data_IF_847201138256
#
_entry.id   IF_847201138256
#
_cell.length_a   1.000
_cell.length_b   1.000
_cell.length_c   1.000
_cell.angle_alpha   90.00
_cell.angle_beta   90.00
_cell.angle_gamma   90.00
#
_symmetry.space_group_name_H-M   'P 1'
#
loop_
_entity.id
_entity.type
_entity.pdbx_description
1 polymer ?
#
# COMPACT_ATOMS: atom_id res chain seq x y z
N UNK A 1 12.88 15.76 -13.88
CA UNK A 1 11.88 14.68 -13.05
C UNK A 1 11.12 16.19 -12.04
N UNK A 2 9.76 15.79 -11.98
CA UNK A 2 8.64 17.16 -11.61
C UNK A 2 8.27 16.01 -10.51
N UNK A 3 8.26 17.01 -9.75
CA UNK A 3 7.27 16.55 -8.20
C UNK A 3 6.09 17.60 -7.76
N UNK A 4 5.26 16.85 -7.36
CA UNK A 4 4.48 17.64 -7.49
C UNK A 4 4.04 17.16 -5.53
N UNK A 5 3.82 18.06 -4.72
CA UNK A 5 3.45 17.99 -3.62
C UNK A 5 2.18 18.82 -2.93
N UNK A 6 1.54 17.81 -2.25
CA UNK A 6 -0.22 18.28 -1.81
C UNK A 6 0.29 17.61 -0.52
N UNK A 7 -0.34 19.06 0.40
CA UNK A 7 -0.12 19.27 2.09
C UNK A 7 -1.87 19.47 2.39
N UNK A 8 -2.37 17.89 2.50
CA UNK A 8 -3.98 17.77 2.27
C UNK A 8 -4.15 16.30 3.30
N UNK A 9 -5.37 16.03 3.44
CA UNK A 9 -5.85 14.61 4.50
C UNK A 9 -6.11 13.92 3.29
N UNK A 10 -5.57 12.86 3.37
CA UNK A 10 -5.56 11.53 2.06
C UNK A 10 -6.99 11.06 2.23
N UNK A 11 -8.21 11.73 1.96
CA UNK A 11 -9.39 11.82 2.05
C UNK A 11 -9.63 10.82 0.49
N UNK A 12 -11.08 10.35 0.66
CA UNK A 12 -11.54 9.51 -0.78
C UNK A 12 -11.38 10.94 -1.90
N UNK A 13 -11.88 11.96 -1.48
CA UNK A 13 -11.86 13.27 -2.61
C UNK A 13 -11.12 13.73 -3.12
N UNK A 14 -9.90 13.26 -2.67
CA UNK A 14 -8.60 14.11 -2.80
C UNK A 14 -8.09 12.86 -3.39
N UNK A 15 -8.10 11.69 -3.22
CA UNK A 15 -7.71 10.57 -3.72
C UNK A 15 -8.14 9.82 -5.18
N UNK A 16 -9.05 9.70 -5.07
CA UNK A 16 -10.10 9.30 -5.99
C UNK A 16 -9.42 9.91 -7.64
N UNK A 17 -9.43 11.52 -7.99
CA UNK A 17 -9.12 11.76 -9.41
C UNK A 17 -7.22 11.68 -9.35
N UNK A 18 -6.59 11.40 -7.87
CA UNK A 18 -4.81 10.81 -8.28
C UNK A 18 -4.68 9.57 -9.04
N UNK A 19 -5.82 8.46 -8.04
CA UNK A 19 -5.78 7.12 -8.35
C UNK A 19 -6.00 7.28 -10.32
N UNK A 20 -7.26 7.44 -10.93
CA UNK A 20 -7.68 7.80 -11.64
C UNK A 20 -6.50 8.19 -12.81
N UNK A 21 -5.44 9.05 -12.77
CA UNK A 21 -4.01 9.26 -13.16
C UNK A 21 -3.09 8.63 -12.97
N UNK A 22 -2.74 7.89 -11.84
CA UNK A 22 -1.62 7.60 -11.55
C UNK A 22 -1.42 5.75 -12.05
N UNK A 23 -0.38 5.37 -13.09
CA UNK A 23 0.21 4.48 -13.37
C UNK A 23 0.22 3.33 -12.03
N UNK A 24 0.80 3.42 -10.69
CA UNK A 24 0.61 2.97 -9.81
C UNK A 24 0.48 3.73 -8.48
N UNK A 25 0.06 3.05 -7.68
CA UNK A 25 0.17 4.03 -5.93
C UNK A 25 1.36 3.13 -5.05
N UNK A 26 1.89 3.71 -4.43
CA UNK A 26 2.66 3.44 -3.24
C UNK A 26 2.16 4.00 -1.87
N UNK A 27 1.73 2.93 -1.11
CA UNK A 27 1.14 3.04 0.25
C UNK A 27 2.25 3.30 1.11
N UNK A 28 2.85 4.66 1.88
CA UNK A 28 3.46 4.67 2.85
C UNK A 28 2.57 5.20 4.01
N UNK A 29 0.94 5.09 4.46
CA UNK A 29 0.07 5.35 5.64
C UNK A 29 0.60 4.17 6.47
N UNK A 30 -0.17 5.21 7.48
CA UNK A 30 -0.35 4.67 8.73
C UNK A 30 -1.00 3.96 9.90
N UNK A 31 -2.18 3.97 8.89
CA UNK A 31 -3.62 3.99 9.53
C UNK A 31 -4.33 3.16 8.82
N UNK A 32 -5.22 2.26 9.61
CA UNK A 32 -5.77 1.31 8.43
C UNK A 32 -7.25 1.76 7.72
N UNK A 33 -7.99 3.09 8.13
CA UNK A 33 -8.83 3.99 7.36
C UNK A 33 -8.54 4.10 6.19
N UNK A 34 -7.89 4.99 6.31
CA UNK A 34 -7.21 5.45 4.91
C UNK A 34 -6.68 4.40 3.88
N UNK A 35 -6.63 3.41 4.20
CA UNK A 35 -6.28 1.61 3.69
C UNK A 35 -7.00 1.27 3.02
N UNK A 36 -8.08 1.23 4.12
CA UNK A 36 -9.60 0.93 3.42
C UNK A 36 -9.91 1.56 2.63
N UNK A 37 -9.95 3.11 2.29
CA UNK A 37 -10.03 3.96 1.08
C UNK A 37 -9.01 3.65 0.54
N UNK A 38 -8.38 3.39 0.15
CA UNK A 38 -7.01 3.25 -1.07
C UNK A 38 -7.13 2.09 -1.57
N UNK A 39 -7.75 0.83 -0.61
CA UNK A 39 -8.03 -0.48 -1.49
C UNK A 39 -9.35 -0.27 -2.67
N UNK A 40 -10.48 0.55 -2.19
CA UNK A 40 -11.79 0.84 -2.50
C UNK A 40 -11.42 1.42 -3.57
N UNK A 41 -10.67 2.49 -3.66
CA UNK A 41 -10.14 3.53 -4.37
C UNK A 41 -9.25 2.74 -5.86
N UNK A 42 -8.49 1.74 -5.51
CA UNK A 42 -7.57 0.88 -6.53
C UNK A 42 -8.12 -0.08 -7.11
N UNK A 43 -9.05 -0.92 -6.47
CA UNK A 43 -10.50 -1.32 -7.34
C UNK A 43 -11.37 -0.56 -8.04
N UNK A 44 -11.84 0.64 -7.68
CA UNK A 44 -12.58 1.00 -8.42
C UNK A 44 -12.22 1.60 -9.65
N UNK A 45 -10.88 2.08 -9.52
CA UNK A 45 -9.83 2.88 -10.61
C UNK A 45 -9.09 1.94 -11.45
N UNK A 46 -9.51 0.65 -11.14
CA UNK A 46 -8.54 -0.01 -11.91
C UNK A 46 -6.70 0.42 -11.42
N UNK A 47 -6.41 1.41 -10.70
CA UNK A 47 -5.28 1.41 -10.39
C UNK A 47 -4.58 0.39 -9.25
N UNK A 48 -3.40 0.18 -9.73
CA UNK A 48 -2.65 -1.12 -8.99
C UNK A 48 -2.24 -0.11 -7.95
N UNK A 49 -2.23 -0.65 -6.53
CA UNK A 49 -1.56 -0.56 -5.25
C UNK A 49 -0.90 -1.52 -4.23
N UNK A 50 0.29 -0.66 -4.08
CA UNK A 50 1.20 -1.64 -3.08
C UNK A 50 1.46 -1.50 -1.58
N UNK A 51 0.49 -2.06 -0.79
CA UNK A 51 0.14 -1.70 0.05
C UNK A 51 1.83 -1.93 0.89
N UNK A 52 2.02 -1.25 1.75
CA UNK A 52 2.95 -1.57 3.04
C UNK A 52 2.83 -0.73 4.50
N UNK A 53 2.68 -1.37 5.36
CA UNK A 53 2.64 -1.46 6.61
C UNK A 53 3.88 -2.02 7.30
N UNK A 54 3.88 -1.23 8.82
CA UNK A 54 5.49 -1.75 9.94
C UNK A 54 4.55 -1.21 10.90
N UNK A 55 4.85 -2.22 12.47
CA UNK A 55 4.51 -1.36 13.49
C UNK A 55 6.05 -2.79 14.29
N UNK A 56 6.47 -1.80 15.18
CA UNK A 56 7.52 -2.50 16.38
C UNK A 56 8.58 -3.04 15.13
N UNK A 57 8.89 -4.53 15.55
CA UNK A 57 9.88 -4.93 14.23
C UNK A 57 9.39 -5.55 13.30
N UNK A 58 8.25 -5.43 13.04
CA UNK A 58 7.24 -6.36 12.09
C UNK A 58 7.14 -5.26 10.73
N UNK A 59 6.78 -6.07 9.94
CA UNK A 59 6.66 -5.30 8.75
C UNK A 59 5.70 -6.22 7.46
N UNK A 60 5.11 -5.86 6.87
CA UNK A 60 3.60 -6.39 5.83
C UNK A 60 3.64 -5.64 4.37
N UNK A 61 4.35 -6.46 3.59
CA UNK A 61 3.76 -5.69 2.32
C UNK A 61 2.93 -6.58 0.86
N UNK A 62 2.12 -6.00 0.51
CA UNK A 62 1.38 -6.62 -0.33
C UNK A 62 1.18 -5.95 -1.93
N UNK A 63 1.54 -6.40 -3.07
CA UNK A 63 0.65 -5.66 -4.66
C UNK A 63 -0.40 -5.66 -5.09
N UNK A 64 -1.53 -5.49 -4.76
CA UNK A 64 -3.07 -5.08 -5.47
C UNK A 64 -2.98 -4.72 -6.74
N UNK A 65 -2.99 -5.82 -7.22
CA UNK A 65 -3.54 -5.55 -8.89
C UNK A 65 -4.69 -5.95 -9.47
N UNK A 66 -6.21 -5.21 -9.35
CA UNK A 66 -6.82 -4.95 -9.35
C UNK A 66 -7.46 -6.39 -10.97
N UNK A 67 -8.62 -7.31 -10.25
CA UNK A 67 -9.10 -8.13 -10.96
C UNK A 67 -7.44 -9.22 -11.43
N UNK A 68 -6.29 -9.58 -10.65
CA UNK A 68 -5.51 -10.39 -10.96
C UNK A 68 -4.70 -10.74 -9.57
N UNK A 69 -5.06 -10.10 -8.25
CA UNK A 69 -4.75 -10.91 -7.06
C UNK A 69 -6.06 -10.03 -6.04
N UNK A 70 -6.02 -10.98 -4.52
CA UNK A 70 -6.37 -10.28 -3.72
C UNK A 70 -6.28 -8.84 -3.07
N UNK A 71 -7.09 -8.44 -2.67
CA UNK A 71 -7.93 -6.85 -2.34
C UNK A 71 -7.08 -7.30 -0.74
N UNK A 72 -6.72 -6.38 -0.36
CA UNK A 72 -6.99 -5.65 1.14
C UNK A 72 -7.86 -6.39 2.10
N UNK A 73 -8.97 -5.82 1.91
CA UNK A 73 -10.51 -6.30 2.35
C UNK A 73 -10.91 -8.41 2.15
N UNK A 74 -9.79 -8.68 0.95
CA UNK A 74 -9.59 -9.88 0.94
C UNK A 74 -8.96 -10.83 1.66
N UNK A 75 -7.76 -10.15 2.35
CA UNK A 75 -7.04 -10.67 3.00
C UNK A 75 -7.44 -10.17 4.58
N UNK A 76 -8.39 -9.21 5.10
CA UNK A 76 -8.33 -8.43 5.95
C UNK A 76 -9.72 -8.36 6.90
N UNK A 77 -10.59 -9.21 6.73
CA UNK A 77 -12.10 -9.74 6.39
C UNK A 77 -12.76 -8.81 7.61
N UNK A 78 -11.96 -8.15 8.47
CA UNK A 78 -12.74 -7.43 9.51
C UNK A 78 -11.50 -6.42 10.01
N UNK A 79 -11.88 -5.19 10.66
CA UNK A 79 -11.10 -4.38 10.66
C UNK A 79 -10.09 -4.79 12.50
N UNK A 80 -8.91 -5.25 12.72
CA UNK A 80 -8.17 -6.03 13.73
C UNK A 80 -8.67 -4.97 14.80
N UNK A 81 -9.58 -4.84 15.41
CA UNK A 81 -9.97 -4.61 16.87
C UNK A 81 -8.69 -4.14 17.42
N UNK A 82 -8.03 -3.17 17.91
CA UNK A 82 -7.32 -3.32 19.18
C UNK A 82 -5.39 -3.95 19.11
N UNK A 83 -5.17 -3.89 17.45
CA UNK A 83 -3.85 -3.86 17.17
C UNK A 83 -2.75 -2.83 17.96
N UNK A 84 -1.75 -3.00 17.54
CA UNK A 84 0.13 -2.18 18.47
C UNK A 84 -0.22 -1.42 17.22
N UNK A 85 0.07 0.01 17.42
CA UNK A 85 0.18 1.21 15.89
C UNK A 85 1.82 1.63 16.22
N UNK A 86 2.05 2.16 15.08
CA UNK A 86 3.78 3.13 15.52
C UNK A 86 3.51 3.45 16.13
N UNK A 87 2.38 4.47 16.40
CA UNK A 87 2.55 5.16 18.15
C UNK A 87 2.37 4.32 19.18
N UNK A 88 2.33 3.75 19.00
CA UNK A 88 2.17 2.92 20.67
C UNK A 88 2.97 1.57 21.11
N UNK A 89 3.48 1.08 20.36
CA UNK A 89 4.60 -0.04 19.92
C UNK A 89 6.15 0.59 19.47
N UNK A 90 6.50 1.58 19.31
CA UNK A 90 7.22 2.32 18.07
C UNK A 90 7.54 1.55 17.13
N UNK A 91 8.44 1.97 16.23
CA UNK A 91 9.08 1.37 14.58
C UNK A 91 10.41 1.31 14.74
N UNK A 92 11.08 0.42 14.31
CA UNK A 92 12.35 0.05 14.16
C UNK A 92 12.55 0.86 12.38
N UNK A 93 13.69 1.48 12.39
CA UNK A 93 13.90 2.33 11.18
C UNK A 93 14.19 0.82 10.01
N UNK A 94 15.22 -0.30 10.45
CA UNK A 94 15.33 -1.56 9.75
C UNK A 94 14.05 -1.96 8.82
N UNK A 95 13.16 -2.06 9.59
CA UNK A 95 11.47 -2.38 9.61
C UNK A 95 11.08 -2.01 8.45
N UNK A 96 10.91 -0.47 8.50
CA UNK A 96 10.90 0.44 7.27
C UNK A 96 11.33 0.39 6.20
N UNK A 97 12.97 -0.03 6.32
CA UNK A 97 13.39 0.55 4.80
C UNK A 97 13.16 -1.09 4.01
N UNK A 98 13.19 -2.34 4.80
CA UNK A 98 12.60 -3.18 4.20
C UNK A 98 11.92 -3.45 3.22
N UNK A 99 10.25 -2.79 4.07
CA UNK A 99 9.39 -2.74 3.59
C UNK A 99 9.07 -2.05 2.09
N UNK A 100 9.41 -0.81 2.77
CA UNK A 100 10.24 0.15 1.38
C UNK A 100 11.05 -0.45 0.05
N UNK A 101 11.96 -1.24 0.35
CA UNK A 101 12.90 -2.07 -0.76
C UNK A 101 11.61 -2.36 -1.50
N UNK A 102 10.95 -3.64 -0.81
CA UNK A 102 9.84 -4.41 -1.16
C UNK A 102 8.72 -3.52 -2.27
N UNK A 103 8.44 -2.39 -1.54
CA UNK A 103 7.57 -1.89 -2.30
C UNK A 103 8.06 -1.31 -3.47
N UNK A 104 9.00 -0.72 -3.56
CA UNK A 104 9.56 -0.36 -4.75
C UNK A 104 10.32 -1.07 -5.99
N UNK A 105 10.29 -2.23 -5.11
CA UNK A 105 10.61 -3.24 -6.29
C UNK A 105 9.71 -3.69 -7.03
N UNK A 106 8.63 -4.16 -6.79
CA UNK A 106 7.16 -4.31 -6.75
C UNK A 106 6.44 -3.15 -7.95
N UNK A 107 6.44 -2.10 -7.33
CA UNK A 107 6.88 -0.91 -8.59
C UNK A 107 7.53 -0.86 -9.51
N UNK A 108 9.17 -0.63 -9.32
CA UNK A 108 9.70 -1.20 -10.67
C UNK A 108 9.46 -2.27 -11.65
N UNK A 109 8.92 -3.40 -11.21
CA UNK A 109 8.19 -4.48 -11.84
C UNK A 109 7.45 -4.22 -12.92
N UNK A 110 6.81 -3.89 -12.07
CA UNK A 110 5.49 -3.02 -12.75
C UNK A 110 5.34 -1.84 -14.13
N UNK A 111 6.13 -1.03 -13.34
CA UNK A 111 6.46 0.11 -14.35
C UNK A 111 7.48 -0.33 -15.51
N UNK A 112 8.04 -1.40 -15.62
CA UNK A 112 9.09 -1.68 -16.37
C UNK A 112 8.62 -3.39 -17.24
N UNK A 113 7.25 -3.28 -16.62
CA UNK A 113 6.49 -4.16 -17.69
C UNK A 113 6.19 -5.81 -17.39
N UNK A 114 7.18 -5.79 -16.49
CA UNK A 114 7.58 -7.79 -15.61
C UNK A 114 6.21 -7.94 -14.78
N UNK A 115 5.19 -8.03 -14.76
CA UNK A 115 4.11 -8.10 -14.04
C UNK A 115 3.97 -9.38 -13.40
N UNK A 116 4.02 -10.46 -14.66
CA UNK A 116 4.63 -11.85 -13.45
C UNK A 116 5.62 -11.96 -12.77
N UNK A 117 6.69 -11.02 -12.71
CA UNK A 117 7.37 -11.45 -11.54
C UNK A 117 6.85 -10.89 -10.33
N UNK A 118 5.81 -9.92 -10.58
CA UNK A 118 5.40 -9.06 -9.08
C UNK A 118 5.17 -10.51 -8.20
N UNK A 119 5.61 -10.56 -6.78
CA UNK A 119 5.12 -11.25 -5.54
C UNK A 119 3.71 -11.45 -5.42
N UNK A 120 3.36 -12.20 -5.56
CA UNK A 120 1.55 -12.65 -5.53
C UNK A 120 1.12 -12.56 -3.52
N UNK A 121 2.12 -13.21 -3.29
CA UNK A 121 1.20 -13.41 -1.70
C UNK A 121 1.98 -12.04 -0.79
N UNK A 122 0.77 -11.94 0.54
CA UNK A 122 0.90 -11.55 1.06
C UNK A 122 2.56 -11.74 2.25
N UNK A 123 3.51 -10.58 2.38
CA UNK A 123 4.96 -10.87 2.86
C UNK A 123 4.59 -10.19 4.14
N UNK A 124 5.35 -11.39 5.22
CA UNK A 124 5.32 -10.28 6.51
C UNK A 124 6.62 -11.02 7.06
N UNK A 125 7.44 -10.20 8.40
CA UNK A 125 8.38 -10.45 8.54
C UNK A 125 8.15 -10.24 10.37
#
# INVERSE_FOLDING_TARGET
>A
MTIHALIEDAGAELLRPLFQRADIVIDATDNFETRMVMNDLSLETKTPWIYGACVSSQGMYMAILPDKTPCLSCVFTAMPVGGLTCDTAGIISPAVQMVSAYQQTEALKYLTGHEEQIERKFVSF
#
